data_IF_600311438351
#
_entry.id   IF_600311438351
#
_cell.length_a   1.000
_cell.length_b   1.000
_cell.length_c   1.000
_cell.angle_alpha   90.00
_cell.angle_beta   90.00
_cell.angle_gamma   90.00
#
_symmetry.space_group_name_H-M   'P 1'
#
loop_
_entity.id
_entity.type
_entity.pdbx_description
1 polymer ?
#
# COMPACT_ATOMS: atom_id res chain seq x y z
N UNK A 1 11.32 8.41 -14.18
CA UNK A 1 11.92 7.67 -13.74
C UNK A 1 12.79 6.97 -15.25
N UNK A 2 11.90 6.74 -15.93
CA UNK A 2 12.82 6.40 -17.31
C UNK A 2 13.67 6.86 -17.98
N UNK A 3 13.03 8.26 -18.53
CA UNK A 3 13.87 9.48 -18.79
C UNK A 3 15.27 9.56 -18.25
N UNK A 4 14.58 10.00 -16.91
CA UNK A 4 16.37 10.07 -16.26
C UNK A 4 17.05 9.02 -16.31
N UNK A 5 16.93 7.18 -16.44
CA UNK A 5 17.71 6.37 -16.36
C UNK A 5 18.49 6.66 -18.01
N UNK A 6 17.57 6.94 -19.23
CA UNK A 6 17.94 7.34 -20.75
C UNK A 6 18.84 8.22 -20.71
N UNK A 7 18.61 9.51 -20.13
CA UNK A 7 19.05 10.74 -20.82
C UNK A 7 19.75 11.58 -19.83
N UNK A 8 20.36 11.03 -18.19
CA UNK A 8 20.54 11.68 -17.00
C UNK A 8 19.84 12.80 -16.89
N UNK A 9 20.82 13.61 -15.66
CA UNK A 9 19.49 15.46 -15.72
C UNK A 9 20.16 15.99 -17.18
N UNK A 10 19.69 16.51 -17.62
CA UNK A 10 19.72 17.56 -18.48
C UNK A 10 19.71 18.77 -17.59
N UNK A 11 20.94 19.66 -17.78
CA UNK A 11 20.94 20.77 -17.17
C UNK A 11 20.01 21.38 -17.77
N UNK A 12 19.81 21.76 -16.45
CA UNK A 12 18.35 22.75 -16.51
C UNK A 12 18.81 24.46 -16.09
N UNK A 13 18.62 24.88 -16.97
CA UNK A 13 18.50 26.61 -16.67
C UNK A 13 18.20 26.72 -15.48
N UNK A 14 19.05 27.94 -14.06
CA UNK A 14 18.43 28.29 -12.67
C UNK A 14 17.26 28.61 -12.84
N UNK A 15 16.61 28.84 -14.03
CA UNK A 15 15.01 29.35 -13.97
C UNK A 15 14.04 28.46 -13.67
N UNK A 16 14.41 27.19 -14.43
CA UNK A 16 13.00 25.88 -14.33
C UNK A 16 13.20 25.48 -12.79
N UNK A 17 14.76 25.51 -12.36
CA UNK A 17 14.25 24.86 -10.86
C UNK A 17 14.06 25.76 -9.87
N UNK A 18 13.90 27.29 -10.36
CA UNK A 18 12.90 28.36 -8.57
C UNK A 18 11.26 28.06 -9.56
N UNK A 19 10.99 27.55 -10.64
CA UNK A 19 9.19 27.73 -10.79
C UNK A 19 8.90 26.61 -10.26
N UNK A 20 9.72 24.88 -9.65
CA UNK A 20 9.43 24.53 -9.42
C UNK A 20 9.96 24.54 -7.86
N UNK A 21 10.11 25.14 -7.15
CA UNK A 21 10.46 25.55 -5.92
C UNK A 21 9.41 26.09 -5.25
N UNK A 22 8.88 27.32 -5.98
CA UNK A 22 7.85 28.62 -5.87
C UNK A 22 6.12 27.75 -5.40
N UNK A 23 6.28 26.46 -6.21
CA UNK A 23 4.93 25.97 -6.40
C UNK A 23 4.49 24.94 -5.19
N UNK A 24 6.16 24.62 -4.30
CA UNK A 24 5.79 23.55 -3.44
C UNK A 24 6.44 24.20 -2.30
N UNK A 25 6.74 25.69 -2.18
CA UNK A 25 6.87 26.31 -0.20
C UNK A 25 5.70 27.02 -0.19
N UNK A 26 4.08 27.38 -1.04
CA UNK A 26 3.31 27.80 -0.55
C UNK A 26 2.37 27.10 0.24
N UNK A 27 2.66 26.05 0.52
CA UNK A 27 2.27 24.71 2.06
C UNK A 27 3.10 24.67 2.78
N UNK A 28 3.09 25.64 3.54
CA UNK A 28 3.85 25.19 4.82
C UNK A 28 3.19 24.71 5.81
N UNK A 29 3.56 23.96 6.62
CA UNK A 29 3.42 23.83 8.41
C UNK A 29 2.47 23.43 8.76
N UNK A 30 1.46 22.80 8.73
CA UNK A 30 1.33 21.82 10.10
C UNK A 30 1.89 20.27 10.42
N UNK A 31 2.53 20.05 11.24
CA UNK A 31 3.40 18.95 11.61
C UNK A 31 1.90 18.25 12.17
N UNK A 32 1.94 16.51 11.10
CA UNK A 32 1.24 16.17 11.57
C UNK A 32 1.64 15.31 13.27
N UNK A 33 1.95 16.18 14.43
CA UNK A 33 2.08 15.42 15.40
C UNK A 33 1.39 14.20 15.35
N UNK A 34 2.18 12.76 15.70
CA UNK A 34 1.75 11.66 15.73
C UNK A 34 1.98 11.80 17.50
N UNK A 35 1.11 12.37 18.84
CA UNK A 35 1.37 11.81 19.65
C UNK A 35 1.70 10.44 20.06
N UNK A 36 2.99 9.90 20.37
CA UNK A 36 3.44 8.64 20.74
C UNK A 36 2.99 8.38 22.25
N UNK A 37 1.87 7.91 22.58
CA UNK A 37 1.52 7.62 23.60
C UNK A 37 2.74 6.63 24.28
N UNK A 38 3.69 6.88 24.78
CA UNK A 38 4.65 6.26 25.56
C UNK A 38 3.73 4.94 26.22
N UNK A 39 3.85 3.55 25.05
CA UNK A 39 3.84 2.15 25.87
C UNK A 39 4.90 1.82 27.01
N UNK A 40 4.53 1.75 28.20
CA UNK A 40 5.55 1.00 28.84
C UNK A 40 6.42 -0.01 28.37
N UNK A 41 7.76 0.31 28.94
CA UNK A 41 8.81 -1.13 28.22
C UNK A 41 8.88 -2.02 28.94
N UNK A 42 7.84 -2.82 28.47
CA UNK A 42 8.03 -4.66 29.45
C UNK A 42 9.30 -4.73 28.63
N UNK A 43 10.04 -5.28 29.26
CA UNK A 43 11.14 -5.78 28.66
C UNK A 43 10.87 -7.29 28.60
N UNK A 44 10.80 -8.26 27.22
CA UNK A 44 10.58 -9.52 26.76
C UNK A 44 11.27 -10.60 27.73
N UNK A 45 10.35 -11.23 28.51
CA UNK A 45 10.98 -12.61 28.85
C UNK A 45 11.06 -13.61 28.00
N UNK A 46 12.16 -14.34 28.34
CA UNK A 46 12.70 -15.51 27.70
C UNK A 46 12.25 -16.40 27.83
N UNK A 47 11.52 -17.06 26.44
CA UNK A 47 10.42 -18.49 27.32
C UNK A 47 11.53 -19.33 27.15
N UNK A 48 11.24 -20.27 28.28
CA UNK A 48 12.04 -21.72 28.34
C UNK A 48 11.33 -22.08 27.14
N UNK A 49 12.82 -23.03 26.41
CA UNK A 49 12.98 -23.94 25.46
C UNK A 49 12.16 -25.32 25.68
N UNK A 50 11.65 -25.78 26.57
CA UNK A 50 10.95 -27.06 27.04
C UNK A 50 9.49 -26.38 26.49
N UNK A 51 9.28 -25.20 27.19
CA UNK A 51 7.89 -24.79 26.39
C UNK A 51 7.40 -24.66 24.94
N UNK A 52 8.74 -24.77 24.19
CA UNK A 52 8.46 -24.51 22.52
C UNK A 52 8.53 -26.42 22.03
N UNK A 53 9.03 -27.00 23.01
CA UNK A 53 8.89 -28.81 22.55
C UNK A 53 7.29 -29.16 23.16
N UNK A 54 6.90 -28.82 23.81
CA UNK A 54 5.63 -29.25 24.40
C UNK A 54 4.36 -28.73 23.44
N UNK A 55 4.40 -27.87 22.57
CA UNK A 55 3.79 -27.40 21.87
C UNK A 55 3.59 -27.69 20.17
N UNK A 56 4.98 -28.50 20.07
CA UNK A 56 5.17 -29.39 18.68
C UNK A 56 4.55 -30.44 18.44
N UNK A 57 4.32 -31.14 19.87
CA UNK A 57 3.71 -32.52 20.32
C UNK A 57 2.20 -32.44 20.07
N UNK A 58 1.62 -31.48 20.35
CA UNK A 58 0.36 -31.07 20.20
C UNK A 58 -0.12 -30.96 18.39
N UNK A 59 0.59 -31.14 18.28
CA UNK A 59 0.14 -31.19 16.56
C UNK A 59 0.67 -32.29 15.77
N UNK A 60 0.74 -33.49 16.48
CA UNK A 60 1.05 -34.62 15.56
C UNK A 60 -0.28 -35.65 15.29
N UNK A 61 -1.32 -35.29 16.01
CA UNK A 61 -2.33 -36.53 15.79
C UNK A 61 -2.99 -36.07 14.13
N UNK A 62 -2.99 -36.68 13.80
CA UNK A 62 -3.32 -36.80 12.08
C UNK A 62 -4.53 -36.84 12.03
N UNK A 63 -5.18 -35.56 11.18
CA UNK A 63 -6.40 -34.98 11.07
C UNK A 63 -6.22 -35.42 9.86
N UNK A 64 -7.47 -36.52 8.85
CA UNK A 64 -7.10 -36.55 7.66
C UNK A 64 -8.70 -35.82 7.17
N UNK A 65 -8.62 -35.14 6.12
CA UNK A 65 -9.03 -33.90 5.60
C UNK A 65 -10.24 -34.64 4.90
N UNK A 66 -11.20 -33.67 5.67
CA UNK A 66 -12.62 -34.27 5.21
C UNK A 66 -13.34 -32.69 4.13
N UNK A 67 -13.59 -33.22 3.30
CA UNK A 67 -13.57 -31.87 1.92
C UNK A 67 -15.16 -31.88 2.46
N UNK A 68 -15.12 -30.40 2.72
CA UNK A 68 -16.45 -29.09 2.91
C UNK A 68 -15.81 -28.33 3.47
N UNK A 69 -14.39 -27.16 3.09
CA UNK A 69 -14.73 -25.33 3.11
C UNK A 69 -15.05 -25.34 2.29
N UNK A 70 -15.72 -24.72 1.60
CA UNK A 70 -15.79 -23.75 0.80
C UNK A 70 -16.07 -22.80 1.64
N UNK A 71 -14.87 -21.72 2.05
CA UNK A 71 -14.88 -20.37 1.77
C UNK A 71 -15.24 -19.64 0.90
N UNK A 72 -16.40 -19.24 0.87
CA UNK A 72 -17.34 -18.45 -0.19
C UNK A 72 -16.35 -17.08 -0.45
N UNK A 73 -15.39 -16.97 -1.23
CA UNK A 73 -14.94 -15.79 -1.73
C UNK A 73 -15.95 -14.65 -2.32
N UNK A 74 -16.37 -13.74 -1.93
CA UNK A 74 -17.45 -12.76 -2.18
C UNK A 74 -16.84 -12.09 -3.22
N UNK A 75 -18.53 -12.45 -4.51
CA UNK A 75 -17.58 -12.06 -6.07
C UNK A 75 -17.41 -10.37 -5.94
N UNK A 76 -16.12 -10.14 -6.83
CA UNK A 76 -15.95 -8.50 -7.23
C UNK A 76 -17.39 -8.60 -8.02
N UNK A 77 -18.36 -7.68 -8.52
CA UNK A 77 -18.85 -7.30 -9.94
C UNK A 77 -17.75 -7.33 -10.64
N UNK A 78 -18.07 -7.90 -11.94
CA UNK A 78 -17.48 -7.64 -13.05
C UNK A 78 -18.56 -6.51 -13.88
N UNK A 79 -17.85 -5.52 -13.94
CA UNK A 79 -18.50 -4.39 -14.94
C UNK A 79 -18.83 -4.90 -16.56
N UNK A 80 -19.88 -5.08 -16.68
CA UNK A 80 -20.40 -5.54 -18.16
C UNK A 80 -20.80 -4.37 -18.39
N UNK A 81 -20.04 -3.65 -19.17
CA UNK A 81 -20.51 -2.12 -20.06
C UNK A 81 -21.90 -2.14 -20.78
N UNK A 82 -22.58 -1.26 -20.13
CA UNK A 82 -23.54 -0.85 -20.84
C UNK A 82 -23.52 0.32 -21.69
N UNK A 83 -23.81 0.04 -22.88
CA UNK A 83 -23.36 1.23 -24.03
C UNK A 83 -24.95 1.81 -23.68
N UNK A 84 -25.10 2.81 -22.88
CA UNK A 84 -26.32 3.98 -23.33
C UNK A 84 -26.21 5.24 -24.66
N UNK A 85 -26.83 5.02 -25.40
CA UNK A 85 -26.85 5.45 -26.74
C UNK A 85 -27.41 6.44 -26.35
N UNK A 86 -27.54 7.75 -25.93
CA UNK A 86 -28.77 9.07 -26.13
C UNK A 86 -28.44 9.78 -27.14
N UNK A 87 -29.27 9.61 -28.24
CA UNK A 87 -29.82 10.65 -29.22
C UNK A 87 -29.70 12.00 -28.50
N UNK A 88 -29.24 13.20 -28.71
CA UNK A 88 -29.69 14.57 -28.34
C UNK A 88 -29.41 15.16 -30.08
N UNK A 89 -30.80 15.50 -30.21
CA UNK A 89 -30.78 16.93 -31.21
C UNK A 89 -30.09 17.86 -30.57
N UNK A 90 -30.32 18.58 -31.69
CA UNK A 90 -29.13 19.75 -31.94
C UNK A 90 -30.34 20.99 -31.21
N UNK A 91 -29.39 22.04 -30.79
CA UNK A 91 -29.90 23.11 -30.40
C UNK A 91 -29.39 23.91 -30.32
N UNK A 92 -28.84 25.23 -31.22
CA UNK A 92 -27.61 26.05 -31.34
C UNK A 92 -28.22 26.95 -30.30
N UNK A 93 -27.32 27.28 -29.40
CA UNK A 93 -27.04 28.43 -28.66
C UNK A 93 -25.35 28.62 -28.47
N UNK A 94 -25.07 29.70 -28.83
CA UNK A 94 -23.43 30.08 -29.00
C UNK A 94 -23.22 30.37 -27.41
N UNK A 95 -22.68 29.32 -26.59
CA UNK A 95 -21.97 29.68 -25.23
C UNK A 95 -20.65 30.31 -25.37
N UNK A 96 -20.09 31.35 -24.85
CA UNK A 96 -18.56 31.78 -25.06
C UNK A 96 -17.86 31.42 -23.90
N UNK A 97 -18.08 30.19 -23.18
CA UNK A 97 -17.21 29.17 -22.33
C UNK A 97 -15.48 29.39 -22.58
N UNK A 98 -14.85 29.23 -21.88
CA UNK A 98 -13.37 29.03 -22.92
C UNK A 98 -12.92 27.71 -22.76
N UNK A 99 -12.63 27.17 -24.17
CA UNK A 99 -12.29 25.82 -24.61
C UNK A 99 -11.24 25.42 -23.51
N UNK A 100 -11.92 24.39 -23.14
CA UNK A 100 -10.41 23.71 -22.15
C UNK A 100 -9.53 23.33 -23.13
N UNK A 101 -7.95 23.34 -22.24
CA UNK A 101 -6.80 23.50 -23.12
C UNK A 101 -6.41 22.49 -24.09
N UNK A 102 -6.90 20.68 -23.88
CA UNK A 102 -7.21 20.08 -24.67
C UNK A 102 -7.49 20.42 -26.11
N UNK A 103 -8.34 21.29 -26.32
CA UNK A 103 -9.26 21.06 -27.52
C UNK A 103 -8.38 22.30 -28.46
N UNK A 104 -7.64 23.17 -27.29
CA UNK A 104 -7.00 24.12 -28.11
C UNK A 104 -5.77 24.17 -28.89
N UNK A 105 -5.50 22.88 -28.50
CA UNK A 105 -4.35 21.73 -29.03
C UNK A 105 -4.65 20.98 -29.76
N UNK A 106 -6.34 20.69 -29.93
CA UNK A 106 -6.52 19.87 -30.94
C UNK A 106 -7.00 20.95 -32.14
N UNK A 107 -7.57 22.11 -32.08
CA UNK A 107 -7.38 23.07 -33.09
C UNK A 107 -6.06 23.47 -33.78
N UNK A 108 -5.53 23.59 -32.97
CA UNK A 108 -4.05 24.02 -33.11
C UNK A 108 -3.18 22.96 -34.27
N UNK A 109 -3.20 21.72 -34.26
CA UNK A 109 -2.97 20.68 -34.49
C UNK A 109 -3.30 20.72 -35.84
N UNK A 110 -5.20 20.63 -36.21
CA UNK A 110 -5.69 20.65 -37.33
C UNK A 110 -5.21 22.06 -38.43
N UNK A 111 -5.52 23.02 -37.68
CA UNK A 111 -5.24 24.30 -38.80
C UNK A 111 -3.71 24.06 -39.00
N UNK A 112 -2.23 23.49 -38.39
CA UNK A 112 -1.14 23.19 -38.88
C UNK A 112 -1.12 22.26 -39.70
N UNK A 113 -1.96 21.32 -40.01
CA UNK A 113 -1.81 20.46 -40.72
C UNK A 113 -3.17 20.79 -41.81
N UNK A 114 -3.90 21.59 -41.64
CA UNK A 114 -4.40 22.31 -43.17
C UNK A 114 -3.94 23.24 -43.91
N UNK A 115 -2.95 23.78 -43.18
CA UNK A 115 -1.81 25.01 -43.53
C UNK A 115 -0.73 24.01 -44.54
N UNK A 116 -0.61 22.97 -44.13
CA UNK A 116 0.10 21.94 -45.04
C UNK A 116 -0.45 21.39 -46.18
N UNK A 117 -1.67 21.57 -46.59
CA UNK A 117 -2.47 21.26 -47.80
C UNK A 117 -2.90 20.25 -47.81
N UNK A 118 -3.20 19.57 -46.00
CA UNK A 118 -3.75 18.30 -46.06
C UNK A 118 -5.08 18.33 -46.45
N UNK A 119 -5.84 17.18 -47.02
CA UNK A 119 -7.57 17.56 -47.17
C UNK A 119 -8.07 16.95 -45.62
N UNK A 120 -9.12 17.89 -45.99
CA UNK A 120 -10.37 17.01 -44.51
C UNK A 120 -10.46 16.01 -43.94
N UNK A 121 -10.31 15.04 -45.01
CA UNK A 121 -10.51 13.22 -44.75
C UNK A 121 -9.20 13.08 -44.27
N UNK A 122 -7.66 13.09 -44.93
CA UNK A 122 -6.52 12.98 -44.61
C UNK A 122 -6.53 13.73 -43.41
N UNK A 123 -6.80 14.93 -42.79
CA UNK A 123 -6.45 15.37 -41.37
C UNK A 123 -7.02 14.48 -40.29
N UNK A 124 -8.54 14.01 -40.57
CA UNK A 124 -9.31 13.24 -39.87
C UNK A 124 -8.85 11.88 -39.75
N UNK A 125 -8.07 11.36 -40.55
CA UNK A 125 -7.62 10.06 -40.69
C UNK A 125 -6.49 9.80 -40.09
N UNK A 126 -5.77 11.17 -40.16
CA UNK A 126 -4.10 11.07 -39.39
C UNK A 126 -4.46 11.63 -37.80
N UNK A 127 -5.67 12.15 -37.55
CA UNK A 127 -5.95 12.52 -36.25
C UNK A 127 -6.01 11.01 -35.38
N UNK A 128 -7.24 10.23 -36.20
CA UNK A 128 -7.58 8.88 -35.51
C UNK A 128 -6.64 8.24 -35.28
N UNK A 129 -5.53 8.06 -36.29
CA UNK A 129 -4.34 7.27 -36.36
C UNK A 129 -3.56 7.05 -35.51
N UNK A 130 -3.36 8.40 -34.53
CA UNK A 130 -2.58 8.85 -33.22
C UNK A 130 -3.49 9.00 -32.53
N UNK A 131 -4.51 8.55 -32.30
CA UNK A 131 -5.70 8.46 -31.29
C UNK A 131 -5.60 6.94 -31.45
N UNK A 132 -5.03 6.17 -31.99
CA UNK A 132 -4.59 4.24 -32.18
C UNK A 132 -3.78 4.19 -31.66
N UNK A 133 -2.55 5.22 -31.90
CA UNK A 133 -1.06 4.89 -31.38
C UNK A 133 -1.03 5.42 -29.98
N UNK A 134 -1.97 5.36 -29.07
CA UNK A 134 -1.95 5.52 -28.05
C UNK A 134 -2.93 4.92 -27.16
N UNK A 135 -2.35 3.53 -27.44
CA UNK A 135 -3.27 2.78 -26.88
C UNK A 135 -1.93 2.56 -25.05
N UNK A 136 -3.02 3.09 -24.00
CA UNK A 136 -2.19 3.32 -23.21
C UNK A 136 -1.69 2.14 -22.68
N UNK A 137 -0.46 2.59 -22.25
CA UNK A 137 0.55 1.26 -21.79
C UNK A 137 0.58 0.79 -20.63
N UNK A 138 0.42 -0.61 -19.94
CA UNK A 138 0.05 -1.28 -19.14
C UNK A 138 1.02 -0.63 -18.05
N UNK A 139 1.17 -1.08 -16.51
CA UNK A 139 2.07 -0.59 -15.89
C UNK A 139 3.33 -1.00 -15.77
N UNK A 140 3.31 -2.75 -16.61
CA UNK A 140 4.22 -3.57 -16.96
C UNK A 140 4.77 -2.99 -18.04
N UNK A 141 4.50 -2.56 -19.09
CA UNK A 141 5.10 -2.29 -20.11
C UNK A 141 5.34 -1.05 -19.62
N UNK A 142 5.25 -0.24 -19.16
CA UNK A 142 6.27 1.12 -18.28
C UNK A 142 7.13 0.48 -17.62
N UNK A 143 7.22 -0.11 -16.92
CA UNK A 143 8.01 -0.72 -16.06
C UNK A 143 9.42 -1.66 -16.67
N UNK A 144 9.13 -2.65 -18.07
CA UNK A 144 9.96 -2.80 -18.91
C UNK A 144 10.49 -2.01 -19.68
N UNK A 145 10.13 -0.73 -19.88
CA UNK A 145 10.93 0.09 -20.87
C UNK A 145 12.34 0.99 -19.67
N UNK A 146 12.62 0.96 -19.03
CA UNK A 146 13.71 0.51 -18.18
C UNK A 146 14.64 0.32 -19.41
N UNK A 147 16.41 1.05 -18.79
CA UNK A 147 17.20 0.51 -19.65
C UNK A 147 17.46 -0.66 -19.74
N UNK A 148 17.99 -1.79 -20.71
CA UNK A 148 18.72 -2.99 -20.67
C UNK A 148 20.13 -3.39 -20.30
N UNK A 149 20.67 -4.12 -19.86
CA UNK A 149 21.92 -4.00 -19.90
C UNK A 149 22.50 -4.05 -21.63
N UNK A 150 21.85 -4.39 -22.20
CA UNK A 150 22.13 -3.92 -23.54
C UNK A 150 22.26 -2.50 -24.11
N UNK A 151 21.96 -1.60 -23.44
CA UNK A 151 21.40 -0.56 -23.75
C UNK A 151 22.50 0.35 -22.98
N UNK A 152 22.96 1.90 -23.68
CA UNK A 152 24.04 2.41 -22.94
C UNK A 152 23.16 3.41 -22.39
N UNK A 153 22.70 3.37 -21.24
CA UNK A 153 21.71 4.72 -20.46
C UNK A 153 22.63 5.12 -19.82
N UNK A 154 22.56 6.57 -19.43
CA UNK A 154 23.29 7.57 -18.65
C UNK A 154 23.22 6.75 -17.06
N UNK A 155 22.19 6.11 -17.01
CA UNK A 155 22.06 5.70 -15.35
C UNK A 155 21.35 4.39 -15.30
N UNK A 156 22.01 3.27 -14.75
CA UNK A 156 20.82 1.62 -14.50
C UNK A 156 20.39 1.58 -13.13
N UNK A 157 19.45 1.33 -13.43
CA UNK A 157 18.09 0.97 -11.98
C UNK A 157 18.15 -0.20 -11.58
N UNK A 158 19.06 -1.04 -10.84
CA UNK A 158 18.58 -2.60 -10.27
C UNK A 158 17.62 -2.78 -8.76
N UNK A 159 16.72 -3.53 -9.06
CA UNK A 159 15.70 -3.58 -8.17
C UNK A 159 16.12 -5.18 -7.42
N UNK A 160 16.27 -5.10 -6.13
CA UNK A 160 16.36 -7.00 -5.57
C UNK A 160 16.04 -7.16 -4.16
N UNK A 161 14.96 -8.04 -4.02
CA UNK A 161 14.38 -8.24 -3.14
C UNK A 161 14.68 -9.61 -2.24
N UNK A 162 14.85 -9.03 -1.25
CA UNK A 162 16.06 -9.54 -0.19
C UNK A 162 14.88 -10.16 1.29
N UNK A 163 15.38 -11.26 1.69
CA UNK A 163 14.74 -11.44 3.12
C UNK A 163 14.87 -10.29 4.33
N UNK A 164 14.28 -9.47 4.90
CA UNK A 164 14.68 -8.56 5.98
C UNK A 164 15.73 -8.54 6.54
N UNK A 165 16.00 -9.26 6.74
CA UNK A 165 17.21 -9.94 7.67
C UNK A 165 18.22 -9.33 6.96
N UNK A 166 18.63 -10.36 5.31
CA UNK A 166 19.70 -10.40 4.86
C UNK A 166 19.82 -8.38 4.10
N UNK A 167 18.83 -8.15 4.20
CA UNK A 167 18.79 -6.49 4.18
C UNK A 167 18.94 -5.37 5.37
N UNK A 168 19.18 -5.70 6.41
CA UNK A 168 19.59 -5.39 7.10
C UNK A 168 21.33 -4.86 7.71
N UNK A 169 21.74 -4.57 6.36
CA UNK A 169 23.26 -3.90 6.32
C UNK A 169 23.61 -2.68 6.60
N UNK A 170 24.61 -2.57 7.05
CA UNK A 170 24.86 -0.94 7.40
C UNK A 170 24.57 0.21 6.10
N UNK A 171 24.86 -0.29 5.02
CA UNK A 171 24.30 0.80 3.63
C UNK A 171 22.98 0.97 3.75
N UNK A 172 21.79 0.01 4.22
CA UNK A 172 20.35 0.20 4.36
C UNK A 172 20.27 1.00 6.13
N UNK A 173 21.28 0.39 6.85
CA UNK A 173 20.77 1.58 7.49
C UNK A 173 21.27 3.54 7.61
N UNK A 174 22.45 3.30 7.17
CA UNK A 174 23.04 5.09 6.64
C UNK A 174 21.94 5.34 5.87
N UNK A 175 20.94 4.91 5.11
CA UNK A 175 20.00 5.08 3.90
C UNK A 175 18.84 5.82 5.55
N UNK A 176 18.68 4.97 5.68
CA UNK A 176 17.30 5.35 6.65
C UNK A 176 17.57 6.29 7.67
N UNK A 177 18.61 6.04 8.29
CA UNK A 177 19.05 7.26 9.24
C UNK A 177 19.12 8.69 8.07
N UNK A 178 19.73 8.62 7.05
CA UNK A 178 19.65 10.15 6.37
C UNK A 178 18.01 10.15 6.13
N UNK A 179 17.35 9.30 5.62
CA UNK A 179 15.94 9.81 5.26
C UNK A 179 15.39 10.04 6.92
N UNK A 180 15.30 9.32 7.66
CA UNK A 180 14.86 9.96 9.48
C UNK A 180 15.17 11.25 9.99
N UNK A 181 16.45 11.72 9.26
CA UNK A 181 16.88 13.01 9.93
C UNK A 181 16.51 14.52 8.70
N UNK A 182 16.40 13.58 7.54
CA UNK A 182 15.75 14.81 6.53
C UNK A 182 14.36 15.23 6.13
N UNK A 183 14.06 14.01 5.98
CA UNK A 183 12.19 14.01 5.86
C UNK A 183 11.33 14.05 7.44
N UNK A 184 11.72 13.55 8.23
CA UNK A 184 11.13 13.23 9.92
C UNK A 184 11.91 14.15 10.83
N UNK A 185 13.24 15.00 10.29
CA UNK A 185 13.46 15.92 11.61
C UNK A 185 13.83 14.84 12.82
N UNK A 186 14.01 13.50 12.75
CA UNK A 186 14.44 12.90 14.21
C UNK A 186 16.06 13.21 13.99
N UNK A 187 16.35 13.37 15.40
CA UNK A 187 17.52 13.89 15.92
C UNK A 187 18.65 12.38 15.86
N UNK A 188 19.88 12.40 15.51
CA UNK A 188 20.54 11.33 15.21
C UNK A 188 20.91 10.51 16.80
N UNK A 189 20.81 10.97 17.72
CA UNK A 189 20.56 10.12 19.23
C UNK A 189 19.00 8.85 19.34
N UNK A 190 18.58 9.43 18.44
CA UNK A 190 17.24 8.22 18.36
C UNK A 190 17.31 7.31 17.48
N UNK A 191 18.42 7.28 16.71
CA UNK A 191 18.62 6.26 15.17
C UNK A 191 19.69 5.57 15.68
N UNK A 192 19.71 4.35 16.06
CA UNK A 192 20.41 3.01 16.19
C UNK A 192 20.09 1.51 15.23
N UNK A 193 21.31 0.71 14.87
CA UNK A 193 20.79 -0.13 14.38
C UNK A 193 19.85 -0.88 14.93
N UNK A 194 19.72 -1.19 16.51
CA UNK A 194 19.02 -1.99 17.41
C UNK A 194 17.47 -1.46 16.82
N UNK A 195 17.15 -0.31 16.90
CA UNK A 195 15.76 0.49 16.70
C UNK A 195 15.59 0.33 15.44
N UNK A 196 16.14 0.26 14.35
CA UNK A 196 16.16 0.45 12.88
C UNK A 196 15.46 -1.39 12.64
N UNK A 197 16.30 -2.48 13.17
CA UNK A 197 15.66 -3.63 13.11
C UNK A 197 14.27 -4.09 13.83
N UNK A 198 14.29 -3.70 15.17
CA UNK A 198 13.22 -3.43 15.71
C UNK A 198 12.01 -2.69 14.86
N UNK A 199 12.00 -2.03 14.04
CA UNK A 199 10.86 -1.61 13.52
C UNK A 199 10.88 -1.95 12.14
N UNK A 200 11.90 -2.50 11.09
CA UNK A 200 11.90 -2.56 9.86
C UNK A 200 12.07 -3.78 9.71
N UNK A 201 12.93 -4.53 10.56
CA UNK A 201 12.96 -6.27 10.23
C UNK A 201 13.17 -6.99 11.36
N UNK A 202 12.79 -6.85 12.56
CA UNK A 202 12.26 -8.23 13.17
C UNK A 202 10.65 -8.00 13.15
N UNK A 203 10.52 -9.41 12.09
CA UNK A 203 9.05 -9.47 11.96
C UNK A 203 8.46 -11.12 12.35
N UNK A 204 7.42 -11.18 13.06
CA UNK A 204 6.54 -12.40 13.40
C UNK A 204 6.26 -13.08 12.44
N UNK A 205 6.44 -12.34 11.48
CA UNK A 205 6.27 -13.34 10.06
C UNK A 205 7.26 -14.08 9.63
N UNK A 206 7.41 -15.67 9.59
CA UNK A 206 8.86 -16.70 9.16
C UNK A 206 8.43 -16.47 7.58
N UNK A 207 9.51 -16.82 7.15
CA UNK A 207 9.65 -16.53 5.96
C UNK A 207 9.14 -18.07 5.35
N UNK A 208 8.40 -18.09 4.53
CA UNK A 208 7.93 -19.54 4.05
C UNK A 208 7.34 -19.26 2.52
N UNK A 209 7.93 -20.15 1.28
CA UNK A 209 7.75 -20.10 -0.07
C UNK A 209 7.00 -18.93 -0.41
N UNK A 210 8.41 -17.72 -0.41
CA UNK A 210 7.92 -16.09 -1.03
C UNK A 210 6.97 -15.44 -0.29
N UNK A 211 6.20 -15.83 1.43
CA UNK A 211 5.43 -15.09 2.32
C UNK A 211 6.49 -14.88 3.25
N UNK A 212 5.99 -13.42 4.05
CA UNK A 212 7.08 -12.83 4.79
C UNK A 212 7.34 -11.49 4.78
N UNK A 213 8.23 -11.34 5.56
CA UNK A 213 9.16 -9.73 5.13
C UNK A 213 10.10 -9.38 4.29
N UNK A 214 10.32 -8.56 3.46
CA UNK A 214 11.43 -8.52 2.36
C UNK A 214 11.51 -7.00 2.02
N UNK A 215 13.05 -6.74 1.98
CA UNK A 215 13.49 -5.42 1.57
C UNK A 215 12.92 -5.44 0.12
N UNK A 216 12.84 -4.49 -0.82
CA UNK A 216 13.14 -4.11 -2.12
C UNK A 216 14.33 -3.22 -2.34
N UNK A 217 15.47 -3.19 -2.37
CA UNK A 217 16.31 -2.48 -2.46
C UNK A 217 16.46 -1.28 -4.24
N UNK A 218 16.61 -0.51 -4.52
CA UNK A 218 16.53 0.15 -5.42
C UNK A 218 18.22 0.67 -5.52
N UNK A 219 18.74 0.35 -6.74
CA UNK A 219 20.23 0.11 -6.72
C UNK A 219 20.20 0.91 -7.91
N UNK A 220 20.87 2.62 -8.04
CA UNK A 220 21.85 3.45 -8.96
C UNK A 220 22.52 3.09 -9.18
N UNK A 221 23.01 2.74 -10.40
CA UNK A 221 24.69 2.65 -10.81
C UNK A 221 25.21 2.06 -9.33
N UNK A 222 24.72 1.22 -8.76
CA UNK A 222 26.02 0.64 -7.68
C UNK A 222 25.75 1.21 -6.39
N UNK A 223 24.48 2.71 -6.18
CA UNK A 223 24.43 3.30 -4.59
C UNK A 223 23.05 2.63 -4.45
N UNK A 224 22.89 2.47 -3.06
CA UNK A 224 21.28 2.29 -2.99
C UNK A 224 20.90 3.52 -2.25
N UNK A 225 19.78 3.70 -3.03
CA UNK A 225 19.11 4.86 -3.45
C UNK A 225 17.70 4.83 -2.60
N UNK A 226 17.13 3.57 -2.59
CA UNK A 226 15.54 3.85 -1.78
C UNK A 226 15.90 2.09 -1.23
N UNK A 227 14.20 1.77 -0.66
CA UNK A 227 14.35 0.42 0.03
C UNK A 227 12.69 0.58 0.60
N UNK A 228 12.23 -0.02 -0.23
CA UNK A 228 10.83 -0.99 0.28
C UNK A 228 10.53 -1.69 0.63
N UNK A 229 9.68 -1.58 2.15
CA UNK A 229 9.54 -2.79 3.12
C UNK A 229 8.34 -2.84 3.45
N UNK A 230 8.55 -4.72 2.39
CA UNK A 230 6.81 -4.73 2.58
C UNK A 230 6.63 -6.56 2.98
N UNK A 231 5.36 -6.96 3.53
CA UNK A 231 5.21 -8.12 3.70
C UNK A 231 4.17 -8.70 2.76
N UNK A 232 4.23 -9.97 2.31
CA UNK A 232 3.80 -10.87 1.25
C UNK A 232 2.80 -11.81 2.01
N UNK A 233 1.55 -11.54 1.99
CA UNK A 233 1.11 -12.32 3.03
C UNK A 233 -0.40 -12.92 2.32
N UNK A 234 -0.66 -14.43 2.56
CA UNK A 234 -2.18 -14.80 1.90
C UNK A 234 -2.80 -14.08 0.87
N UNK A 235 -3.33 -12.77 1.18
CA UNK A 235 -3.97 -12.22 0.60
C UNK A 235 -3.61 -11.22 0.09
N UNK A 236 -2.89 -10.18 0.67
CA UNK A 236 -2.09 -9.18 -0.10
C UNK A 236 -0.64 -9.14 -0.04
N UNK A 237 -0.10 -8.38 0.07
CA UNK A 237 1.18 -7.47 -0.33
C UNK A 237 0.85 -5.88 0.42
N UNK A 238 1.55 -6.23 1.78
CA UNK A 238 1.37 -4.72 2.69
C UNK A 238 2.58 -4.10 1.96
N UNK A 239 2.51 -2.92 2.25
CA UNK A 239 3.53 -2.15 2.29
C UNK A 239 4.07 -1.36 3.40
N UNK A 240 4.94 -1.70 3.91
CA UNK A 240 5.33 -1.21 5.51
C UNK A 240 5.73 -0.37 5.62
N UNK A 241 6.65 -0.22 4.93
CA UNK A 241 7.40 1.48 4.97
C UNK A 241 8.31 1.94 3.56
N UNK A 242 8.69 2.87 3.26
CA UNK A 242 9.23 2.99 2.34
C UNK A 242 10.19 4.15 2.40
N UNK A 243 11.47 4.42 2.23
CA UNK A 243 12.50 5.62 2.47
C UNK A 243 13.20 5.39 1.28
N UNK A 244 14.05 6.46 1.12
CA UNK A 244 15.14 6.94 0.13
C UNK A 244 15.91 7.88 0.55
N UNK A 245 16.57 8.14 -0.50
CA UNK A 245 17.98 9.35 -0.54
C UNK A 245 17.30 10.42 -0.66
N UNK A 246 16.89 11.37 0.11
CA UNK A 246 16.72 12.75 -0.18
C UNK A 246 17.14 13.64 -1.50
N UNK A 247 18.17 13.66 -1.87
CA UNK A 247 18.85 13.98 -2.85
C UNK A 247 18.29 13.51 -4.26
N UNK A 248 17.84 12.34 -4.20
CA UNK A 248 16.71 11.81 -5.11
C UNK A 248 15.24 12.00 -5.36
N UNK A 249 14.71 13.01 -4.65
CA UNK A 249 13.63 13.30 -4.55
C UNK A 249 12.89 13.71 -5.35
N UNK A 250 13.42 14.04 -6.47
CA UNK A 250 12.73 14.96 -7.78
C UNK A 250 12.13 13.41 -8.42
N UNK A 251 12.84 12.27 -8.31
CA UNK A 251 12.31 10.99 -9.23
C UNK A 251 11.17 10.86 -8.59
N UNK A 252 10.60 11.25 -7.69
CA UNK A 252 8.93 11.24 -6.89
C UNK A 252 9.23 9.41 -6.33
N UNK A 253 10.88 8.82 -5.86
CA UNK A 253 10.59 7.53 -5.88
C UNK A 253 9.61 6.68 -5.00
N UNK A 254 8.49 7.31 -3.89
CA UNK A 254 7.63 6.51 -3.35
C UNK A 254 6.34 6.50 -3.94
N UNK A 255 6.02 7.53 -5.34
CA UNK A 255 5.46 6.86 -6.11
C UNK A 255 5.61 6.12 -7.12
N UNK A 256 6.76 6.02 -7.23
CA UNK A 256 7.74 4.81 -8.21
C UNK A 256 7.72 3.61 -7.12
N UNK A 257 7.86 3.62 -6.30
CA UNK A 257 8.03 1.99 -5.20
C UNK A 257 6.39 1.42 -5.05
N UNK A 258 5.69 2.43 -4.82
CA UNK A 258 3.98 2.40 -5.17
C UNK A 258 3.79 1.16 -6.18
N UNK A 259 4.28 1.99 -7.19
CA UNK A 259 3.49 1.62 -8.61
C UNK A 259 4.59 0.10 -8.61
N UNK A 260 6.23 -0.13 -8.62
CA UNK A 260 6.44 -1.45 -8.47
C UNK A 260 6.20 -2.50 -7.65
N UNK A 261 6.03 -1.86 -6.47
CA UNK A 261 4.73 -2.78 -5.13
C UNK A 261 3.58 -3.64 -5.84
N UNK A 262 2.62 -2.42 -6.45
CA UNK A 262 1.68 -3.01 -6.82
C UNK A 262 1.56 -3.84 -8.54
N UNK A 263 2.69 -3.65 -9.06
CA UNK A 263 3.27 -4.38 -10.20
C UNK A 263 3.37 -5.77 -9.85
N UNK A 264 4.24 -5.96 -8.53
CA UNK A 264 4.59 -7.24 -7.99
C UNK A 264 3.16 -7.73 -7.52
N UNK A 265 2.84 -7.33 -6.63
CA UNK A 265 1.59 -8.01 -6.39
C UNK A 265 1.02 -8.51 -7.47
N UNK A 266 0.59 -8.03 -8.70
CA UNK A 266 0.15 -8.40 -9.84
C UNK A 266 0.80 -9.65 -10.11
N UNK A 267 1.95 -9.66 -10.12
CA UNK A 267 2.71 -10.80 -10.82
C UNK A 267 2.63 -11.83 -9.48
N UNK A 268 2.40 -11.97 -8.12
CA UNK A 268 2.13 -12.57 -7.59
C UNK A 268 0.81 -13.35 -7.55
N UNK A 269 -0.40 -12.57 -7.92
CA UNK A 269 -1.63 -12.57 -8.37
C UNK A 269 -1.61 -13.83 -9.50
N UNK A 270 -0.85 -14.20 -10.51
CA UNK A 270 -0.59 -14.72 -11.27
C UNK A 270 -0.18 -16.47 -10.70
N UNK A 271 0.28 -16.11 -9.85
CA UNK A 271 0.52 -17.84 -9.30
C UNK A 271 -0.30 -17.78 -7.82
N UNK A 272 -0.71 -16.73 -7.19
CA UNK A 272 -1.09 -16.84 -6.09
C UNK A 272 -2.59 -16.64 -5.85
N UNK A 273 -3.60 -16.81 -6.79
CA UNK A 273 -4.70 -16.18 -6.61
C UNK A 273 -5.13 -15.36 -5.81
N UNK A 274 -5.34 -15.89 -4.62
CA UNK A 274 -5.33 -15.16 -3.09
C UNK A 274 -4.59 -13.89 -2.86
N UNK A 275 -3.85 -13.80 -3.31
CA UNK A 275 -3.09 -12.00 -2.85
C UNK A 275 -3.52 -11.18 -4.45
N UNK A 276 -4.67 -10.80 -3.98
CA UNK A 276 -5.67 -9.89 -4.73
C UNK A 276 -5.15 -8.39 -4.69
N UNK A 277 -4.67 -8.15 -3.54
CA UNK A 277 -4.73 -6.99 -3.08
C UNK A 277 -3.44 -6.37 -2.62
N UNK A 278 -3.03 -5.38 -2.99
CA UNK A 278 -2.22 -4.21 -2.41
C UNK A 278 -2.17 -3.39 -1.45
N UNK A 279 -2.16 -3.70 -0.16
CA UNK A 279 -2.33 -3.17 0.68
C UNK A 279 -1.82 -1.64 1.10
N UNK A 280 -1.70 -0.61 1.01
CA UNK A 280 -0.73 0.57 1.29
C UNK A 280 -1.33 1.17 3.01
N UNK A 281 -1.71 0.43 3.81
CA UNK A 281 -1.99 0.90 5.28
C UNK A 281 -2.72 2.06 5.67
N UNK A 282 -2.89 3.23 6.41
CA UNK A 282 -3.79 3.98 6.62
C UNK A 282 -3.64 5.38 5.24
N UNK A 283 -5.12 5.75 5.14
CA UNK A 283 -5.37 6.83 4.65
C UNK A 283 -5.91 8.13 6.12
N UNK A 284 -5.05 9.27 4.96
CA UNK A 284 -5.32 10.12 6.05
C UNK A 284 -5.63 11.54 4.79
N UNK A 285 -7.21 11.81 5.01
CA UNK A 285 -7.45 12.68 3.43
C UNK A 285 -6.93 14.05 3.99
N UNK A 286 -6.85 14.54 5.01
CA UNK A 286 -6.47 16.03 5.07
C UNK A 286 -4.81 15.93 4.96
N UNK A 287 -4.19 14.64 4.84
CA UNK A 287 -3.06 14.65 5.25
C UNK A 287 -1.85 14.84 3.82
N UNK A 288 -1.03 15.74 3.29
CA UNK A 288 -0.94 15.89 1.75
C UNK A 288 0.26 14.58 1.84
N UNK A 289 1.20 14.34 2.84
CA UNK A 289 1.57 12.97 2.35
C UNK A 289 1.06 11.72 2.20
N UNK A 290 0.06 11.73 2.32
CA UNK A 290 -0.84 10.29 2.22
C UNK A 290 -1.50 10.59 1.41
N UNK A 291 -2.14 11.80 0.83
CA UNK A 291 -3.33 11.61 -0.05
C UNK A 291 -2.79 11.22 -1.70
N UNK A 292 -1.38 11.25 -1.80
CA UNK A 292 -1.27 10.69 -3.20
C UNK A 292 -1.62 8.55 -2.94
N UNK A 293 -1.78 8.27 -1.85
CA UNK A 293 -2.40 6.80 -2.11
C UNK A 293 -3.48 7.01 -2.61
N UNK A 294 -4.46 8.17 -2.39
CA UNK A 294 -6.05 7.89 -3.46
C UNK A 294 -5.46 7.84 -5.07
N UNK A 295 -4.18 8.26 -5.67
CA UNK A 295 -4.13 8.21 -7.15
C UNK A 295 -3.86 6.87 -7.55
N UNK A 296 -4.15 6.07 -6.65
CA UNK A 296 -3.97 5.06 -7.60
C UNK A 296 -5.34 4.08 -7.36
N UNK A 297 -5.45 4.26 -8.97
CA UNK A 297 -7.23 3.90 -8.94
C UNK A 297 -7.06 2.22 -9.43
N UNK A 298 -8.67 1.21 -9.48
CA UNK A 298 -8.95 1.76 -7.73
C UNK A 298 -8.80 1.95 -6.79
N UNK A 299 -9.03 2.46 -5.83
CA UNK A 299 -8.77 2.48 -4.44
C UNK A 299 -9.87 2.29 -3.40
N UNK A 300 -9.71 1.50 -2.46
CA UNK A 300 -10.97 1.14 -1.49
C UNK A 300 -10.45 1.33 -0.04
N UNK A 301 -11.54 2.19 0.61
CA UNK A 301 -11.20 2.04 2.21
C UNK A 301 -11.96 1.16 2.55
N UNK A 302 -11.74 1.15 4.14
CA UNK A 302 -11.93 0.13 4.55
C UNK A 302 -13.16 0.91 5.58
N UNK A 303 -14.35 0.41 6.10
CA UNK A 303 -15.05 1.06 6.85
C UNK A 303 -15.14 1.21 8.34
N UNK A 304 -14.53 1.98 9.27
CA UNK A 304 -13.87 1.84 10.33
C UNK A 304 -15.53 1.15 11.35
N UNK A 305 -16.27 0.87 10.86
CA UNK A 305 -17.69 0.31 12.09
C UNK A 305 -18.14 -0.72 11.50
N UNK A 306 -18.36 -1.12 10.52
CA UNK A 306 -19.05 -2.06 9.73
C UNK A 306 -17.66 -3.52 9.07
N UNK A 307 -16.69 -2.81 8.62
CA UNK A 307 -15.46 -3.20 8.40
C UNK A 307 -15.52 -3.67 6.80
N UNK A 308 -16.63 -2.83 6.30
CA UNK A 308 -16.29 -3.50 4.67
C UNK A 308 -15.80 -2.08 4.05
N UNK A 309 -15.53 -2.59 2.53
CA UNK A 309 -14.36 -1.73 2.22
C UNK A 309 -14.90 -1.14 0.79
N UNK A 310 -15.12 -0.06 0.92
CA UNK A 310 -15.88 1.24 -0.19
C UNK A 310 -14.98 2.01 -1.05
N UNK A 311 -15.31 1.67 -2.21
CA UNK A 311 -14.69 2.45 -3.17
C UNK A 311 -14.02 4.36 -2.79
N UNK A 312 -13.13 4.57 -3.25
CA UNK A 312 -12.75 5.76 -2.76
C UNK A 312 -12.98 6.88 -3.72
N UNK A 313 -14.47 6.63 -4.12
CA UNK A 313 -14.83 7.91 -5.33
C UNK A 313 -15.44 9.30 -4.88
N UNK A 314 -15.87 10.07 -5.34
CA UNK A 314 -16.80 11.12 -4.74
C UNK A 314 -17.12 11.46 -3.66
N UNK A 315 -18.16 9.97 -3.57
CA UNK A 315 -19.50 10.13 -2.20
C UNK A 315 -18.25 9.87 -1.11
N UNK A 316 -17.48 9.00 -0.97
CA UNK A 316 -16.57 8.72 -0.03
C UNK A 316 -15.51 9.95 0.42
N UNK A 317 -15.11 11.04 -0.47
CA UNK A 317 -14.44 11.89 -0.60
C UNK A 317 -15.04 12.79 0.28
N UNK A 318 -16.16 13.34 -0.07
CA UNK A 318 -17.20 14.11 0.52
C UNK A 318 -17.53 13.81 1.61
N UNK A 319 -17.54 12.31 2.07
CA UNK A 319 -17.36 12.43 3.80
C UNK A 319 -16.67 12.80 4.35
N UNK A 320 -15.16 12.27 3.85
CA UNK A 320 -13.83 12.49 4.60
C UNK A 320 -13.71 14.18 4.80
N UNK A 321 -14.16 15.02 3.87
CA UNK A 321 -14.09 16.35 4.25
C UNK A 321 -15.01 16.76 4.60
N UNK A 322 -16.01 16.49 5.08
CA UNK A 322 -17.34 16.49 5.88
C UNK A 322 -16.96 16.46 7.93
N UNK A 323 -16.48 15.20 7.60
CA UNK A 323 -15.90 14.74 9.19
C UNK A 323 -14.66 14.34 9.05
N UNK A 324 -13.59 14.35 9.99
CA UNK A 324 -12.24 13.33 10.28
C UNK A 324 -12.07 12.05 10.26
N UNK A 325 -14.09 11.82 11.21
CA UNK A 325 -14.19 10.71 11.14
C UNK A 325 -15.66 10.44 10.77
N UNK A 326 -15.59 9.89 9.98
CA UNK A 326 -16.78 8.90 9.04
C UNK A 326 -16.93 7.75 8.65
N UNK A 327 -17.97 6.93 8.71
CA UNK A 327 -19.07 5.52 8.70
C UNK A 327 -19.12 5.90 6.95
N UNK A 328 -18.19 4.69 6.38
CA UNK A 328 -18.16 4.60 4.65
C UNK A 328 -19.41 3.55 4.27
N UNK A 329 -19.87 2.96 5.10
CA UNK A 329 -21.14 2.44 4.22
C UNK A 329 -22.62 3.24 5.09
N UNK A 330 -22.98 3.22 3.98
CA UNK A 330 -24.51 3.29 3.80
C UNK A 330 -25.88 3.01 4.50
N UNK A 331 -25.89 1.67 4.81
CA UNK A 331 -26.42 0.67 5.40
C UNK A 331 -26.27 1.01 7.51
N UNK A 332 -27.11 1.87 8.04
CA UNK A 332 -27.07 1.74 9.29
C UNK A 332 -26.99 0.88 10.04
N UNK A 333 -27.39 -0.40 9.88
CA UNK A 333 -27.48 -2.01 10.37
C UNK A 333 -26.73 -2.71 9.83
N UNK A 334 -25.40 -2.33 8.91
CA UNK A 334 -24.23 -3.14 8.57
C UNK A 334 -23.26 -3.15 9.81
N UNK A 335 -22.80 -4.17 10.01
CA UNK A 335 -21.88 -4.31 11.51
C UNK A 335 -21.13 -5.28 10.74
N UNK A 336 -19.76 -5.25 11.67
CA UNK A 336 -18.38 -5.83 11.24
C UNK A 336 -19.34 -7.29 12.02
N UNK A 337 -19.10 -8.50 10.70
CA UNK A 337 -18.98 -9.90 10.39
C UNK A 337 -18.64 -10.46 11.31
N UNK A 338 -17.27 -10.48 11.75
CA UNK A 338 -15.98 -11.10 12.42
C UNK A 338 -16.33 -10.33 13.50
N UNK A 339 -17.09 -9.42 14.30
CA UNK A 339 -17.57 -9.27 15.42
C UNK A 339 -17.45 -10.14 16.62
N UNK A 340 -16.61 -10.29 17.47
CA UNK A 340 -16.54 -11.44 18.53
C UNK A 340 -18.26 -11.41 19.41
N UNK A 341 -18.46 -12.12 19.41
CA UNK A 341 -19.61 -12.31 20.57
C UNK A 341 -19.11 -12.59 22.30
N UNK A 342 -20.32 -13.15 22.85
CA UNK A 342 -19.89 -13.26 24.93
C UNK A 342 -19.56 -14.83 24.00
N UNK A 343 -19.97 -16.02 23.24
CA UNK A 343 -19.98 -17.09 23.27
C UNK A 343 -18.85 -17.51 22.32
N UNK A 344 -18.19 -16.62 21.30
CA UNK A 344 -16.60 -16.83 21.19
C UNK A 344 -15.76 -16.38 21.77
N UNK A 345 -15.91 -15.18 22.90
CA UNK A 345 -15.04 -15.29 23.91
C UNK A 345 -14.50 -15.90 25.07
N UNK A 346 -15.85 -17.04 24.99
CA UNK A 346 -15.47 -18.89 25.76
C UNK A 346 -14.60 -19.61 25.03
N UNK A 347 -14.48 -19.54 23.45
CA UNK A 347 -13.64 -19.98 22.49
C UNK A 347 -12.23 -19.54 22.99
N UNK A 348 -11.98 -18.24 23.45
CA UNK A 348 -10.24 -17.62 23.19
C UNK A 348 -9.17 -18.27 23.72
N UNK A 349 -8.28 -18.73 23.03
CA UNK A 349 -7.08 -19.21 23.53
C UNK A 349 -6.06 -18.94 24.29
N UNK A 350 -5.60 -18.86 25.85
CA UNK A 350 -4.94 -18.08 26.07
C UNK A 350 -3.77 -19.50 27.16
N UNK A 351 -2.78 -18.85 27.33
CA UNK A 351 -1.64 -19.50 28.00
C UNK A 351 -2.06 -18.92 29.47
N UNK A 352 -1.59 -19.70 30.51
CA UNK A 352 -1.87 -19.64 31.91
C UNK A 352 -0.70 -20.07 32.42
N UNK A 353 0.06 -19.98 33.13
CA UNK A 353 1.45 -20.87 33.36
C UNK A 353 2.35 -21.11 32.34
N UNK A 354 1.98 -22.23 32.05
CA UNK A 354 2.76 -23.53 31.32
C UNK A 354 1.86 -24.40 30.74
N UNK A 355 0.27 -24.22 30.28
CA UNK A 355 -0.80 -24.79 30.05
C UNK A 355 -1.88 -23.79 28.89
N UNK A 356 -1.56 -24.19 27.98
CA UNK A 356 -2.73 -23.98 26.83
C UNK A 356 -4.13 -24.13 27.11
N UNK A 357 -5.17 -23.26 27.04
CA UNK A 357 -6.34 -23.58 27.61
C UNK A 357 -7.25 -22.69 26.69
N UNK A 358 -8.91 -22.86 26.72
CA UNK A 358 -9.47 -22.28 26.49
C UNK A 358 -10.03 -21.42 27.70
N UNK A 359 -10.76 -20.27 27.19
CA UNK A 359 -11.14 -19.07 28.40
C UNK A 359 -12.22 -20.03 29.71
N UNK A 360 -13.07 -21.03 28.91
CA UNK A 360 -14.16 -21.84 29.23
C UNK A 360 -13.21 -22.87 30.57
N UNK A 361 -12.32 -23.85 30.44
CA UNK A 361 -11.13 -24.28 30.98
C UNK A 361 -10.59 -23.55 31.99
N UNK A 362 -9.80 -22.04 31.45
CA UNK A 362 -9.49 -21.25 32.49
C UNK A 362 -10.85 -20.95 33.91
N UNK A 363 -11.93 -20.42 33.07
CA UNK A 363 -12.79 -20.34 34.54
C UNK A 363 -13.24 -21.20 35.41
N UNK A 364 -13.14 -22.88 34.67
CA UNK A 364 -13.35 -24.27 35.69
C UNK A 364 -12.28 -24.16 36.99
N UNK A 365 -10.82 -23.73 36.00
CA UNK A 365 -10.06 -24.24 37.02
C UNK A 365 -9.67 -22.83 38.23
N UNK A 366 -9.75 -21.37 37.97
CA UNK A 366 -9.47 -20.51 38.29
C UNK A 366 -10.55 -19.92 39.35
N UNK A 367 -11.78 -19.79 38.34
CA UNK A 367 -12.70 -19.26 39.06
C UNK A 367 -13.00 -17.75 38.90
N UNK A 368 -12.00 -17.25 38.39
CA UNK A 368 -12.01 -15.49 38.22
C UNK A 368 -12.09 -14.62 36.54
N UNK A 369 -12.66 -14.04 36.72
CA UNK A 369 -13.29 -13.72 35.16
C UNK A 369 -12.15 -12.45 34.77
N UNK A 370 -11.75 -12.85 33.60
CA UNK A 370 -10.77 -11.70 33.09
C UNK A 370 -11.44 -10.81 31.77
N UNK A 371 -11.90 -9.35 32.01
CA UNK A 371 -12.30 -8.92 31.37
C UNK A 371 -11.77 -8.49 30.02
N UNK A 372 -10.44 -8.54 29.97
CA UNK A 372 -9.59 -8.21 28.94
C UNK A 372 -9.75 -9.06 28.03
N UNK A 373 -10.37 -10.31 27.88
CA UNK A 373 -10.28 -11.04 27.11
C UNK A 373 -11.63 -10.81 26.06
N UNK A 374 -12.55 -10.00 26.14
CA UNK A 374 -13.80 -9.29 25.66
C UNK A 374 -12.79 -8.41 25.24
N UNK A 375 -12.24 -7.27 25.70
CA UNK A 375 -11.79 -6.40 24.78
C UNK A 375 -11.05 -7.29 23.73
N UNK A 376 -10.02 -7.70 24.08
CA UNK A 376 -8.93 -8.57 22.88
C UNK A 376 -9.70 -8.86 21.88
N UNK A 377 -10.97 -9.87 22.04
CA UNK A 377 -11.92 -10.49 21.30
C UNK A 377 -12.73 -9.68 20.33
N UNK A 378 -12.85 -8.41 20.87
CA UNK A 378 -13.31 -7.21 20.03
C UNK A 378 -12.39 -6.27 19.23
N UNK A 379 -11.35 -6.21 19.67
CA UNK A 379 -10.34 -5.74 18.93
C UNK A 379 -9.67 -6.70 17.90
N UNK A 380 -9.49 -7.64 18.14
CA UNK A 380 -8.78 -8.77 16.83
C UNK A 380 -9.97 -9.11 16.20
N UNK A 381 -11.75 -9.65 16.85
CA UNK A 381 -12.36 -10.28 15.67
C UNK A 381 -12.23 -12.05 16.24
N UNK A 382 -13.22 -12.69 16.07
CA UNK A 382 -13.77 -13.66 16.25
C UNK A 382 -12.74 -15.11 15.77
N UNK A 383 -12.34 -14.46 14.20
CA UNK A 383 -11.63 -15.25 13.98
C UNK A 383 -10.18 -15.53 14.35
N UNK A 384 -9.58 -14.27 14.54
CA UNK A 384 -8.01 -14.85 15.24
C UNK A 384 -8.11 -14.14 16.47
N UNK A 385 -9.40 -14.25 17.15
CA UNK A 385 -9.45 -14.43 18.98
C UNK A 385 -9.75 -16.38 18.73
N UNK A 386 -9.98 -16.65 18.22
CA UNK A 386 -9.78 -18.54 18.39
C UNK A 386 -8.44 -18.82 17.82
N UNK A 387 -7.78 -18.38 16.97
CA UNK A 387 -6.58 -18.87 16.66
C UNK A 387 -5.36 -18.59 17.55
N UNK A 388 -5.25 -17.07 18.03
CA UNK A 388 -4.24 -16.74 18.55
C UNK A 388 -4.33 -16.58 19.80
N UNK A 389 -2.95 -17.12 20.52
CA UNK A 389 -2.77 -17.77 21.55
C UNK A 389 -2.80 -15.91 22.81
N UNK A 390 -3.64 -15.79 23.51
CA UNK A 390 -3.36 -14.54 24.86
C UNK A 390 -2.44 -15.24 25.34
N UNK A 391 -1.48 -14.62 25.38
CA UNK A 391 -0.67 -14.54 26.68
C UNK A 391 -0.82 -13.90 27.63
N UNK A 392 -0.84 -14.32 28.82
CA UNK A 392 -0.49 -13.62 30.38
C UNK A 392 -0.38 -14.62 31.19
N UNK A 393 0.77 -13.39 31.65
CA UNK A 393 1.68 -13.60 33.40
C UNK A 393 0.71 -14.06 34.41
#
# INVERSE_FOLDING_TARGET
MNKFLRDGLKETSEQDAQSNIDEIATHDGSACDQEHTEVPSMQPRVLDPDLLNTLTHVNSEKRSPSADDKTSALPIPTLSGVVNTSTHTSDSSISNQPKKAKLRRIERKREKLQKKGLSGADIEQLMQSNNRKSAEKSLEEFLSESPQDNDSPAHRLKVKQVNANDGATAATFKLYSLYQQSIHNDPASKLSMDRFKRFLVKSPLKPFQGFGTFHQQYWLDDRLIAVGVIDVLPNCVSSVYFFYDPEYKFLSLGTYGSLRELAYTRSLYKEYPSISNYYMGFYIHSCPKMRYKSNLQPSYLLCPEAYTWHLLDRTVVAKLDASKYSRLNDDPTAQDTNKATEQDVKDVLLIFGRSCMTYTQYLTVVGKELPILFEYARLVGKSCAKKMMLYRV
#
